data_IF_836249714328
#
_entry.id   IF_836249714328
#
_cell.length_a   1.000
_cell.length_b   1.000
_cell.length_c   1.000
_cell.angle_alpha   90.00
_cell.angle_beta   90.00
_cell.angle_gamma   90.00
#
_symmetry.space_group_name_H-M   'P 1'
#
loop_
_entity.id
_entity.type
_entity.pdbx_description
1 polymer ?
#
# COMPACT_ATOMS: atom_id res chain seq x y z
N UNK A 1 20.70 15.19 22.31
CA UNK A 1 22.27 15.18 21.39
C UNK A 1 22.91 15.50 23.11
N UNK A 2 23.95 14.67 23.57
CA UNK A 2 24.69 14.90 24.58
C UNK A 2 26.13 15.92 24.26
N UNK A 3 26.10 17.01 24.36
CA UNK A 3 27.16 17.84 24.84
C UNK A 3 28.06 17.40 25.99
N UNK A 4 29.29 18.03 26.48
CA UNK A 4 30.66 17.82 25.64
C UNK A 4 30.94 16.34 25.02
N UNK A 5 31.31 15.92 23.68
CA UNK A 5 31.71 14.58 23.17
C UNK A 5 33.12 13.62 23.70
N UNK A 6 33.49 13.00 23.42
CA UNK A 6 34.51 12.59 23.81
C UNK A 6 35.57 12.76 22.49
N UNK A 7 36.93 13.06 23.13
CA UNK A 7 37.36 13.28 21.97
C UNK A 7 38.51 12.12 21.10
N UNK A 8 38.27 11.75 19.95
CA UNK A 8 39.19 11.00 19.43
C UNK A 8 40.08 11.37 18.65
N UNK A 9 41.64 10.86 18.45
CA UNK A 9 42.79 10.98 17.51
C UNK A 9 42.66 10.79 16.52
N UNK A 10 42.32 9.57 16.50
CA UNK A 10 42.30 8.54 15.46
C UNK A 10 41.22 8.46 14.78
N UNK A 11 40.43 8.16 13.34
CA UNK A 11 39.49 7.75 13.13
C UNK A 11 39.72 5.83 12.98
N UNK A 12 39.03 5.09 13.60
CA UNK A 12 39.09 3.96 13.99
C UNK A 12 37.63 3.16 13.80
N UNK A 13 37.88 1.48 13.49
CA UNK A 13 36.59 0.51 13.64
C UNK A 13 36.73 0.21 14.48
N UNK A 14 35.91 -0.36 15.15
CA UNK A 14 35.77 -1.60 16.30
C UNK A 14 36.01 -3.01 15.30
N UNK A 15 36.50 -3.58 15.72
CA UNK A 15 36.45 -5.33 15.07
C UNK A 15 35.36 -5.79 15.14
N UNK A 16 34.89 -5.61 16.79
CA UNK A 16 34.11 -6.56 17.76
C UNK A 16 32.25 -6.23 17.39
N UNK A 17 32.77 -4.84 17.45
CA UNK A 17 30.86 -4.42 17.26
C UNK A 17 30.50 -3.83 15.63
N UNK A 18 31.76 -3.75 15.25
CA UNK A 18 32.17 -2.87 13.36
C UNK A 18 31.80 -1.72 13.77
N UNK A 19 31.96 -1.12 15.07
CA UNK A 19 31.30 0.85 14.86
C UNK A 19 32.45 1.13 14.53
N UNK A 20 31.99 2.37 13.81
CA UNK A 20 32.99 3.58 13.16
C UNK A 20 33.08 4.30 13.52
N UNK A 21 34.40 4.85 14.55
CA UNK A 21 34.66 6.31 15.25
C UNK A 21 35.56 7.56 14.35
N UNK A 22 35.28 8.46 14.36
CA UNK A 22 35.71 9.36 13.53
C UNK A 22 36.30 10.40 14.66
N UNK A 23 37.76 10.50 13.75
CA UNK A 23 38.68 11.98 14.66
C UNK A 23 37.67 12.98 14.70
N UNK A 24 37.92 13.33 16.32
CA UNK A 24 37.24 14.38 16.65
C UNK A 24 38.11 15.27 17.97
N UNK A 25 38.51 16.39 16.94
CA UNK A 25 39.66 17.26 17.43
C UNK A 25 38.75 18.38 18.27
N UNK A 26 37.68 18.54 18.34
CA UNK A 26 36.67 19.27 19.32
C UNK A 26 35.30 18.68 19.95
N UNK A 27 35.21 18.75 21.64
CA UNK A 27 33.99 18.25 21.96
C UNK A 27 32.65 18.81 21.79
N UNK A 28 32.58 20.41 20.96
CA UNK A 28 31.59 20.46 20.69
C UNK A 28 31.56 20.49 19.14
N UNK A 29 32.01 19.97 18.59
CA UNK A 29 31.71 19.72 17.03
C UNK A 29 31.20 18.07 16.66
N UNK A 30 30.25 17.96 16.26
CA UNK A 30 29.80 17.32 15.38
C UNK A 30 30.66 16.24 14.57
N UNK A 31 30.84 15.23 13.98
CA UNK A 31 31.23 14.82 12.61
C UNK A 31 30.75 15.07 11.70
N UNK A 32 31.89 16.13 11.01
CA UNK A 32 31.39 16.58 9.61
C UNK A 32 32.17 15.76 8.40
N UNK A 33 32.21 16.48 7.45
CA UNK A 33 32.79 16.16 5.78
C UNK A 33 33.18 17.51 5.39
N UNK A 34 34.63 17.83 5.03
CA UNK A 34 34.94 19.22 4.74
C UNK A 34 34.44 20.19 3.49
N UNK A 35 34.20 18.66 2.92
CA UNK A 35 33.36 19.59 1.07
C UNK A 35 32.08 19.90 1.34
N UNK A 36 31.24 19.09 2.25
CA UNK A 36 29.72 19.13 2.44
C UNK A 36 29.76 20.04 2.76
N UNK A 37 30.16 20.89 4.47
CA UNK A 37 30.01 21.98 4.60
C UNK A 37 30.28 23.04 4.24
N UNK A 38 31.50 23.41 3.35
CA UNK A 38 32.17 24.28 2.61
C UNK A 38 30.68 24.54 1.43
N UNK A 39 30.60 23.84 0.78
CA UNK A 39 29.49 23.70 -0.50
C UNK A 39 28.23 24.20 0.69
N UNK A 40 27.60 23.39 1.79
CA UNK A 40 26.01 23.96 1.90
C UNK A 40 26.34 24.55 2.95
N UNK A 41 27.25 25.23 3.63
CA UNK A 41 27.48 26.42 4.73
C UNK A 41 26.50 25.91 5.87
N UNK A 42 25.95 24.90 6.21
CA UNK A 42 24.99 24.40 7.25
C UNK A 42 25.83 22.90 7.89
N UNK A 43 25.17 23.50 9.38
CA UNK A 43 25.63 22.69 10.06
C UNK A 43 25.55 20.91 10.25
N UNK A 44 26.24 20.05 10.66
CA UNK A 44 26.38 18.88 10.14
C UNK A 44 26.22 17.96 11.35
N UNK A 45 25.48 16.96 11.17
CA UNK A 45 25.79 15.69 12.38
C UNK A 45 25.93 14.02 11.25
N UNK A 46 27.19 13.79 10.83
CA UNK A 46 27.09 12.90 9.75
C UNK A 46 27.23 11.20 10.83
N UNK A 47 26.63 10.55 10.88
CA UNK A 47 26.20 9.39 11.60
C UNK A 47 26.57 8.06 10.69
N UNK A 48 27.38 7.12 10.97
CA UNK A 48 27.56 5.77 10.00
C UNK A 48 26.56 4.76 10.35
N UNK A 49 25.41 3.71 9.78
CA UNK A 49 25.15 3.20 10.16
C UNK A 49 25.05 1.99 10.09
N UNK A 50 25.66 1.04 11.07
CA UNK A 50 25.56 -0.39 10.18
C UNK A 50 24.84 -1.67 11.54
N UNK A 51 24.51 -1.01 12.49
CA UNK A 51 23.79 -2.24 13.55
C UNK A 51 21.82 -1.97 13.36
N UNK A 52 21.57 -3.03 13.43
CA UNK A 52 19.63 -2.54 13.44
C UNK A 52 19.35 -1.92 14.33
N UNK A 53 19.97 -1.82 15.21
CA UNK A 53 19.54 -1.00 16.49
C UNK A 53 19.71 0.41 16.22
N UNK A 54 21.03 0.77 15.25
CA UNK A 54 21.58 2.15 15.41
C UNK A 54 20.56 2.50 13.86
N UNK A 55 19.96 1.54 13.43
CA UNK A 55 19.15 1.90 11.95
C UNK A 55 18.10 2.32 12.27
N UNK A 56 17.20 1.40 13.93
CA UNK A 56 16.04 1.67 13.81
C UNK A 56 16.27 3.04 14.78
N UNK A 57 16.97 3.30 15.79
CA UNK A 57 16.82 5.02 16.21
C UNK A 57 17.14 5.93 15.54
N UNK A 58 18.10 5.50 14.26
CA UNK A 58 17.52 6.53 13.24
C UNK A 58 16.50 6.54 12.34
N UNK A 59 15.53 6.01 12.63
CA UNK A 59 14.63 5.85 12.25
C UNK A 59 13.25 6.36 13.13
N UNK A 60 13.18 6.24 14.32
CA UNK A 60 12.52 7.01 15.18
C UNK A 60 12.92 8.40 15.25
N UNK A 61 14.40 8.67 15.02
CA UNK A 61 14.94 10.31 14.99
C UNK A 61 14.33 11.19 13.95
N UNK A 62 14.83 10.82 12.75
CA UNK A 62 13.73 10.96 11.42
C UNK A 62 12.49 10.95 11.48
N UNK A 63 11.64 10.11 12.11
CA UNK A 63 10.48 10.13 11.98
C UNK A 63 9.94 11.23 12.81
N UNK A 64 10.56 11.32 14.21
CA UNK A 64 10.01 12.21 15.03
C UNK A 64 10.50 13.79 14.25
N UNK A 65 11.27 14.06 13.42
CA UNK A 65 11.84 15.67 13.10
C UNK A 65 10.70 15.31 12.05
N UNK A 66 10.44 14.14 10.44
CA UNK A 66 9.51 14.77 9.88
C UNK A 66 8.11 14.89 10.45
N UNK A 67 7.74 14.04 11.28
CA UNK A 67 6.03 14.42 12.32
C UNK A 67 6.21 15.19 12.85
N UNK A 68 7.42 15.91 12.88
CA UNK A 68 7.29 17.45 13.72
C UNK A 68 6.08 18.21 13.49
N UNK A 69 5.06 18.33 14.40
CA UNK A 69 3.93 19.20 14.38
C UNK A 69 4.43 20.52 13.83
N UNK A 70 3.94 21.04 12.77
CA UNK A 70 4.25 22.45 12.38
C UNK A 70 3.84 23.46 13.32
N UNK A 71 2.44 23.36 14.41
CA UNK A 71 1.93 24.02 15.42
C UNK A 71 2.26 23.36 16.15
N UNK A 72 2.30 24.18 17.35
CA UNK A 72 2.50 23.70 18.60
C UNK A 72 1.05 23.66 19.48
N UNK A 73 0.70 22.52 20.10
CA UNK A 73 -0.66 21.87 20.81
C UNK A 73 -1.35 23.33 21.42
N UNK A 74 -0.65 24.04 21.82
CA UNK A 74 -1.37 25.69 22.66
C UNK A 74 -1.89 26.29 21.58
N UNK A 75 -0.94 26.44 20.04
CA UNK A 75 -1.83 27.37 19.49
C UNK A 75 -2.40 26.56 18.49
N UNK A 76 -2.89 25.19 18.79
CA UNK A 76 -3.82 24.65 17.73
C UNK A 76 -5.17 24.98 18.62
N UNK A 77 -5.03 24.85 19.87
CA UNK A 77 -6.56 25.38 20.63
C UNK A 77 -6.58 26.35 20.94
N UNK A 78 -5.65 27.72 20.52
CA UNK A 78 -6.26 28.88 20.73
C UNK A 78 -6.72 29.19 18.68
N UNK A 79 -6.27 28.31 17.76
CA UNK A 79 -7.14 28.84 16.93
C UNK A 79 -8.32 27.93 16.71
N UNK A 80 -8.11 26.90 17.10
CA UNK A 80 -9.86 26.30 17.17
C UNK A 80 -10.54 26.78 18.14
N UNK A 81 -10.20 27.83 19.30
CA UNK A 81 -10.84 28.44 19.68
C UNK A 81 -11.49 29.65 19.39
N UNK A 82 -10.70 30.26 18.31
CA UNK A 82 -11.30 31.29 17.79
C UNK A 82 -12.20 30.60 16.81
N UNK A 83 -11.82 29.43 15.48
CA UNK A 83 -12.74 29.06 15.13
C UNK A 83 -14.64 28.55 16.21
N UNK A 84 -14.61 28.16 17.07
CA UNK A 84 -15.85 28.24 17.94
C UNK A 84 -16.01 29.51 17.66
N UNK A 85 -15.51 30.70 18.76
CA UNK A 85 -16.50 32.28 18.73
C UNK A 85 -16.39 32.64 17.59
N UNK A 86 -15.94 32.46 15.98
CA UNK A 86 -16.47 32.91 15.12
C UNK A 86 -17.85 32.30 14.56
N UNK A 87 -18.34 30.90 15.00
CA UNK A 87 -19.64 30.24 14.60
C UNK A 87 -20.10 30.52 15.78
N UNK A 88 -20.23 31.09 17.24
CA UNK A 88 -21.02 31.73 17.80
C UNK A 88 -21.29 32.81 17.71
N UNK A 89 -20.49 33.51 16.97
CA UNK A 89 -21.37 34.93 16.25
C UNK A 89 -21.90 34.99 15.27
N UNK A 90 -21.94 33.80 14.77
CA UNK A 90 -22.89 33.53 13.20
C UNK A 90 -24.07 32.74 13.61
N UNK A 91 -24.52 32.43 14.64
CA UNK A 91 -25.49 31.90 14.66
C UNK A 91 -26.76 32.81 15.77
N UNK A 92 -26.28 34.14 16.10
CA UNK A 92 -27.12 35.15 16.19
C UNK A 92 -27.90 35.39 15.49
N UNK A 93 -27.30 34.88 13.78
CA UNK A 93 -28.23 35.70 12.85
C UNK A 93 -29.34 34.11 11.73
N UNK A 94 -29.00 33.10 11.62
CA UNK A 94 -29.73 32.12 11.43
C UNK A 94 -29.87 30.82 11.87
N UNK A 95 -31.22 30.64 12.51
CA UNK A 95 -31.82 29.37 13.08
C UNK A 95 -32.62 28.19 12.31
N UNK A 96 -32.16 27.27 11.70
CA UNK A 96 -32.96 26.23 11.22
C UNK A 96 -32.24 25.23 10.51
N UNK A 97 -31.53 24.67 11.57
CA UNK A 97 -29.90 23.85 11.00
C UNK A 97 -29.72 22.57 12.00
N UNK A 98 -30.25 21.50 11.03
CA UNK A 98 -29.87 20.07 11.36
C UNK A 98 -28.63 19.86 12.66
N UNK A 99 -28.42 19.47 14.17
CA UNK A 99 -27.20 19.25 14.88
C UNK A 99 -26.21 18.17 13.98
N UNK A 100 -26.32 18.15 13.41
CA UNK A 100 -25.27 17.05 12.37
C UNK A 100 -25.23 17.82 11.51
N UNK A 101 -25.54 19.35 11.02
CA UNK A 101 -24.93 19.78 9.95
C UNK A 101 -24.33 20.90 10.81
N UNK A 102 -24.56 21.22 11.85
CA UNK A 102 -23.85 22.48 13.04
C UNK A 102 -22.47 21.96 13.08
N UNK A 103 -22.75 20.23 13.57
CA UNK A 103 -21.13 19.79 14.08
C UNK A 103 -20.40 19.65 12.83
N UNK A 104 -21.16 19.45 11.39
CA UNK A 104 -19.97 19.28 10.59
C UNK A 104 -19.38 20.67 10.41
N UNK A 105 -19.99 21.36 10.26
CA UNK A 105 -19.56 23.19 10.25
C UNK A 105 -18.41 23.46 11.05
N UNK A 106 -18.87 22.94 12.65
CA UNK A 106 -17.99 23.34 12.91
C UNK A 106 -16.71 22.82 13.62
N UNK A 107 -16.26 21.81 13.26
CA UNK A 107 -15.03 20.83 12.63
C UNK A 107 -14.90 21.04 11.44
N UNK A 108 -15.31 21.74 10.20
CA UNK A 108 -15.09 22.32 9.10
C UNK A 108 -14.35 23.42 9.05
N UNK A 109 -15.22 24.46 10.03
CA UNK A 109 -14.65 25.93 10.52
C UNK A 109 -13.09 25.76 11.14
N UNK A 110 -12.91 25.17 12.19
CA UNK A 110 -11.95 24.39 13.02
C UNK A 110 -10.73 23.94 11.99
N UNK A 111 -10.79 23.14 11.43
CA UNK A 111 -10.33 22.59 10.84
C UNK A 111 -9.53 24.10 9.90
N UNK A 112 -10.38 24.58 9.07
CA UNK A 112 -9.83 25.39 8.22
C UNK A 112 -9.35 26.76 8.43
N UNK A 113 -9.56 26.94 9.97
CA UNK A 113 -9.16 28.24 10.38
C UNK A 113 -7.71 27.88 11.31
N UNK A 114 -7.39 26.41 11.63
CA UNK A 114 -5.89 25.69 11.77
C UNK A 114 -5.07 25.44 10.47
N UNK A 115 -5.54 24.85 9.56
CA UNK A 115 -5.00 25.10 7.94
C UNK A 115 -4.60 26.50 7.54
N UNK A 116 -5.74 27.36 7.44
CA UNK A 116 -5.39 28.71 6.95
C UNK A 116 -4.02 29.52 7.79
N UNK A 117 -3.72 29.26 9.18
CA UNK A 117 -2.82 29.55 9.92
C UNK A 117 -1.77 28.51 9.89
N UNK A 118 -1.51 27.53 9.17
CA UNK A 118 -0.19 26.98 9.24
C UNK A 118 1.03 27.25 8.55
N UNK A 119 2.01 27.58 9.14
CA UNK A 119 3.02 28.18 8.14
C UNK A 119 3.16 26.57 7.17
N UNK A 120 4.03 27.43 6.36
CA UNK A 120 4.72 26.42 5.60
C UNK A 120 5.94 27.03 5.20
N UNK A 121 7.16 26.06 4.88
CA UNK A 121 8.15 26.26 4.47
C UNK A 121 8.58 26.98 3.41
N UNK A 122 9.51 28.02 3.17
CA UNK A 122 9.77 28.70 1.87
C UNK A 122 9.85 27.80 0.52
N UNK A 123 10.83 26.58 1.49
CA UNK A 123 11.66 25.45 0.57
C UNK A 123 10.11 24.70 0.27
N UNK A 124 9.59 23.78 0.75
CA UNK A 124 8.36 23.62 0.72
C UNK A 124 7.59 24.49 -1.05
N UNK A 125 7.10 25.29 -0.29
CA UNK A 125 6.64 26.48 -1.55
C UNK A 125 7.12 26.35 -2.71
N UNK A 126 8.75 26.81 -2.38
CA UNK A 126 9.58 26.88 -3.73
C UNK A 126 9.05 25.59 -4.72
N UNK A 127 9.61 24.31 -3.91
CA UNK A 127 9.60 22.82 -4.50
C UNK A 127 8.58 22.70 -5.40
N UNK A 128 7.18 22.85 -4.85
CA UNK A 128 5.81 22.50 -5.00
C UNK A 128 5.46 23.74 -6.47
N UNK A 129 6.06 25.17 -6.61
CA UNK A 129 5.73 25.78 -7.44
C UNK A 129 6.86 25.55 -8.80
N UNK A 130 8.43 24.86 -8.04
CA UNK A 130 9.54 24.35 -9.34
C UNK A 130 8.25 23.30 -9.46
N UNK A 131 7.29 22.18 -9.50
CA UNK A 131 7.37 20.93 -9.64
C UNK A 131 8.21 19.81 -9.51
N UNK A 132 9.06 19.93 -8.69
CA UNK A 132 10.15 18.76 -8.36
C UNK A 132 10.09 17.84 -7.55
N UNK A 133 8.34 17.56 -7.76
CA UNK A 133 7.71 16.28 -6.97
C UNK A 133 8.35 16.43 -5.13
N UNK A 134 7.76 15.56 -4.59
CA UNK A 134 7.92 15.37 -3.11
C UNK A 134 8.19 14.10 -2.98
N UNK A 135 8.83 13.11 -3.95
CA UNK A 135 9.69 11.71 -3.43
C UNK A 135 10.12 11.54 -4.56
N UNK A 136 11.31 10.88 -4.19
CA UNK A 136 12.43 10.01 -5.56
C UNK A 136 12.15 8.18 -5.38
N UNK A 137 12.21 7.76 -6.36
CA UNK A 137 11.76 6.18 -6.65
C UNK A 137 12.37 5.68 -7.59
N UNK A 138 13.30 4.81 -7.37
CA UNK A 138 14.18 4.18 -8.71
C UNK A 138 13.02 2.95 -9.18
N UNK A 139 11.62 2.62 -8.55
CA UNK A 139 11.03 1.82 -8.77
C UNK A 139 9.34 2.35 -9.10
N UNK A 140 8.59 1.86 -10.13
CA UNK A 140 7.75 2.12 -9.79
C UNK A 140 6.82 1.17 -8.51
N UNK A 141 5.80 1.76 -7.84
CA UNK A 141 5.06 0.88 -7.51
C UNK A 141 3.48 0.48 -7.58
N UNK A 142 2.98 -0.69 -7.18
CA UNK A 142 1.78 -1.12 -7.28
C UNK A 142 0.94 -1.56 -5.82
N UNK A 143 0.18 -1.27 -5.58
CA UNK A 143 -0.84 -1.86 -4.54
C UNK A 143 -1.16 -2.97 -4.64
N UNK A 144 -1.52 -4.10 -3.65
CA UNK A 144 -2.06 -5.42 -3.81
C UNK A 144 -2.68 -5.30 -2.31
N UNK A 145 -4.51 -5.36 -2.29
CA UNK A 145 -4.92 -5.43 -0.91
C UNK A 145 -4.57 -6.90 -0.46
N UNK A 146 -3.99 -7.40 0.06
CA UNK A 146 -4.19 -8.82 0.35
C UNK A 146 -5.04 -9.31 1.04
N UNK A 147 -5.75 -8.72 2.16
CA UNK A 147 -6.99 -8.73 2.72
C UNK A 147 -7.54 -9.24 2.37
N UNK A 148 -8.14 -8.71 1.24
CA UNK A 148 -9.63 -8.89 0.56
C UNK A 148 -9.64 -10.37 -0.11
N UNK A 149 -8.11 -10.90 -0.79
CA UNK A 149 -7.89 -11.66 -0.85
C UNK A 149 -7.97 -13.08 -0.47
N UNK A 150 -7.06 -13.12 0.81
CA UNK A 150 -7.52 -13.70 1.86
C UNK A 150 -8.83 -13.83 2.42
N UNK A 151 -9.38 -13.10 2.70
CA UNK A 151 -10.81 -13.04 3.11
C UNK A 151 -11.64 -14.21 2.02
N UNK A 152 -11.36 -13.78 0.77
CA UNK A 152 -12.43 -14.78 -0.09
C UNK A 152 -11.66 -16.34 0.35
N UNK A 153 -10.58 -16.27 -0.12
CA UNK A 153 -9.74 -17.73 0.15
C UNK A 153 -10.20 -18.41 1.67
N UNK A 154 -10.61 -17.33 2.66
CA UNK A 154 -10.83 -18.25 3.52
C UNK A 154 -12.33 -18.25 3.56
N UNK A 155 -13.02 -17.63 3.13
CA UNK A 155 -14.44 -17.90 2.82
C UNK A 155 -14.93 -19.43 1.79
N UNK A 156 -13.99 -19.37 1.09
CA UNK A 156 -14.14 -20.51 -0.17
C UNK A 156 -13.54 -22.22 0.63
N UNK A 157 -12.54 -21.96 1.85
CA UNK A 157 -12.00 -22.57 2.39
C UNK A 157 -12.96 -23.46 3.35
N UNK A 158 -13.74 -22.63 4.21
CA UNK A 158 -14.54 -22.70 4.72
C UNK A 158 -15.85 -23.32 4.62
N UNK A 159 -16.46 -22.63 3.31
CA UNK A 159 -17.40 -23.85 1.96
C UNK A 159 -17.28 -25.16 1.84
N UNK A 160 -15.98 -25.14 1.41
CA UNK A 160 -15.53 -26.30 1.22
C UNK A 160 -15.45 -27.86 2.34
N UNK A 161 -14.87 -26.82 3.60
CA UNK A 161 -14.90 -27.63 4.83
C UNK A 161 -15.97 -28.13 5.36
N UNK A 162 -17.28 -27.33 5.16
CA UNK A 162 -19.03 -27.63 5.36
C UNK A 162 -19.42 -28.66 4.90
N UNK A 163 -19.06 -28.36 3.25
CA UNK A 163 -19.46 -29.40 2.39
C UNK A 163 -18.71 -30.64 2.51
N UNK A 164 -17.51 -31.05 3.14
CA UNK A 164 -16.91 -32.24 3.60
C UNK A 164 -17.85 -32.90 4.94
N UNK A 165 -18.54 -32.26 5.76
CA UNK A 165 -18.95 -32.87 6.88
C UNK A 165 -20.14 -32.84 6.76
N UNK A 166 -21.11 -32.23 5.52
CA UNK A 166 -22.22 -33.24 5.07
C UNK A 166 -22.17 -34.45 4.59
N UNK A 167 -21.11 -34.88 4.10
CA UNK A 167 -20.87 -36.07 3.66
C UNK A 167 -20.79 -37.30 4.76
N UNK A 168 -20.47 -36.96 5.84
CA UNK A 168 -20.09 -37.93 6.80
C UNK A 168 -20.90 -37.96 7.75
N UNK A 169 -21.75 -36.92 8.21
CA UNK A 169 -23.31 -37.28 8.86
C UNK A 169 -23.98 -37.95 8.28
N UNK A 170 -24.25 -38.96 7.80
CA UNK A 170 -25.09 -39.73 7.26
C UNK A 170 -24.52 -41.34 7.76
N UNK A 171 -23.03 -41.29 8.46
CA UNK A 171 -22.96 -42.26 9.24
C UNK A 171 -22.15 -42.63 10.42
N UNK A 172 -23.15 -41.57 11.43
CA UNK A 172 -22.89 -42.13 12.87
C UNK A 172 -23.81 -41.31 13.74
N UNK A 173 -24.40 -41.85 14.42
CA UNK A 173 -25.49 -41.75 15.67
C UNK A 173 -24.40 -41.87 16.75
N UNK A 174 -24.57 -40.81 17.31
CA UNK A 174 -24.33 -40.89 19.20
C UNK A 174 -22.70 -40.39 19.32
N UNK A 175 -22.65 -39.35 20.56
CA UNK A 175 -22.15 -38.61 21.52
C UNK A 175 -21.23 -37.13 21.15
N UNK A 176 -21.67 -36.59 21.97
CA UNK A 176 -20.61 -35.14 23.17
C UNK A 176 -19.76 -34.25 22.35
N UNK A 177 -20.46 -33.13 22.99
CA UNK A 177 -19.61 -31.67 22.87
C UNK A 177 -18.47 -31.74 23.39
N UNK A 178 -17.65 -30.85 23.23
CA UNK A 178 -17.28 -29.90 24.06
C UNK A 178 -17.30 -28.37 23.17
N UNK A 179 -17.75 -26.97 24.16
CA UNK A 179 -18.15 -25.54 24.25
C UNK A 179 -16.53 -25.49 23.60
N UNK A 180 -16.59 -24.73 22.68
CA UNK A 180 -15.45 -23.65 22.36
C UNK A 180 -16.19 -22.57 21.67
N UNK A 181 -16.52 -21.38 22.62
CA UNK A 181 -16.57 -20.29 22.06
C UNK A 181 -15.77 -19.71 20.93
N UNK A 182 -16.05 -19.30 19.49
CA UNK A 182 -15.76 -18.75 18.35
C UNK A 182 -16.96 -18.72 17.51
N UNK A 183 -17.48 -16.99 18.03
CA UNK A 183 -18.00 -16.25 16.92
C UNK A 183 -19.31 -17.11 15.36
N UNK A 184 -20.06 -16.91 15.77
CA UNK A 184 -21.12 -17.02 14.60
C UNK A 184 -20.96 -16.01 13.74
N UNK A 185 -19.61 -16.52 12.79
CA UNK A 185 -19.89 -16.37 11.17
C UNK A 185 -20.84 -16.88 10.43
N UNK A 186 -21.86 -16.05 10.38
CA UNK A 186 -23.04 -15.99 9.03
C UNK A 186 -21.86 -16.46 8.71
N UNK A 187 -22.01 -17.00 7.30
CA UNK A 187 -21.55 -17.17 5.94
C UNK A 187 -22.17 -15.51 5.20
N UNK A 188 -21.78 -14.29 5.65
CA UNK A 188 -22.44 -13.17 4.73
C UNK A 188 -22.24 -13.61 3.27
N UNK A 189 -22.66 -13.32 2.38
CA UNK A 189 -22.68 -13.29 0.76
C UNK A 189 -21.27 -11.97 0.68
N UNK A 190 -20.14 -12.34 0.29
CA UNK A 190 -18.72 -11.75 0.83
C UNK A 190 -19.18 -11.16 -0.67
N UNK A 191 -19.57 -9.84 -0.83
CA UNK A 191 -19.70 -8.80 -1.72
C UNK A 191 -18.65 -8.79 -2.52
N UNK A 192 -18.46 -9.00 -3.77
CA UNK A 192 -17.14 -8.42 -4.93
C UNK A 192 -16.69 -6.76 -4.29
N UNK A 193 -15.59 -6.79 -3.74
CA UNK A 193 -15.03 -5.49 -3.19
C UNK A 193 -14.63 -4.86 -4.85
N UNK A 194 -14.75 -4.00 -5.34
CA UNK A 194 -14.03 -3.37 -6.83
C UNK A 194 -13.38 -2.24 -6.12
N UNK A 195 -12.13 -1.61 -6.58
CA UNK A 195 -11.28 -0.23 -5.91
C UNK A 195 -11.09 0.44 -7.44
N UNK A 196 -11.75 1.78 -7.07
CA UNK A 196 -11.28 2.79 -7.99
C UNK A 196 -10.45 3.30 -8.59
N UNK A 197 -9.78 3.19 -9.37
CA UNK A 197 -8.36 3.23 -9.71
C UNK A 197 -8.49 4.50 -10.58
N UNK A 198 -8.21 5.98 -10.81
CA UNK A 198 -8.19 6.76 -11.71
C UNK A 198 -7.04 6.48 -12.49
N UNK A 199 -7.97 6.29 -13.89
CA UNK A 199 -6.75 5.91 -15.77
C UNK A 199 -6.95 7.75 -16.50
N UNK A 200 -5.80 7.56 -17.51
CA UNK A 200 -5.70 9.45 -17.94
C UNK A 200 -6.31 8.50 -19.14
N UNK A 201 -7.22 9.52 -19.70
CA UNK A 201 -8.25 9.27 -20.71
C UNK A 201 -8.02 10.69 -21.71
N UNK A 202 -8.02 10.57 -23.04
CA UNK A 202 -7.93 11.58 -23.71
C UNK A 202 -9.20 12.99 -23.30
N UNK A 203 -9.92 12.53 -22.59
CA UNK A 203 -10.78 12.97 -22.62
C UNK A 203 -11.19 13.66 -21.06
N UNK A 204 -10.05 13.48 -20.24
CA UNK A 204 -10.33 13.99 -18.54
C UNK A 204 -9.87 12.76 -17.70
N UNK A 205 -10.17 12.66 -16.45
CA UNK A 205 -10.32 11.59 -15.48
C UNK A 205 -11.31 10.92 -15.94
N UNK A 206 -10.92 9.41 -15.98
CA UNK A 206 -12.08 8.60 -15.87
C UNK A 206 -11.36 7.50 -15.35
N UNK A 207 -12.59 6.80 -14.45
CA UNK A 207 -12.09 5.37 -13.32
C UNK A 207 -12.37 4.13 -13.84
N UNK A 208 -11.65 3.27 -13.00
CA UNK A 208 -11.45 1.97 -13.77
C UNK A 208 -12.08 0.83 -12.35
N UNK A 209 -13.12 -0.12 -12.51
CA UNK A 209 -13.00 -0.23 -11.49
C UNK A 209 -11.94 -2.13 -11.74
N UNK A 210 -11.15 -1.65 -10.36
CA UNK A 210 -10.15 -2.80 -10.10
C UNK A 210 -10.38 -3.63 -9.30
N UNK A 211 -10.50 -5.06 -9.43
CA UNK A 211 -10.26 -6.22 -8.56
C UNK A 211 -9.54 -7.28 -8.89
N UNK A 212 -7.88 -6.87 -8.20
CA UNK A 212 -6.83 -7.81 -8.65
C UNK A 212 -7.18 -9.39 -8.46
N UNK A 213 -7.69 -9.68 -7.66
CA UNK A 213 -8.18 -10.88 -7.62
C UNK A 213 -8.83 -11.16 -8.57
N UNK A 214 -10.11 -11.16 -9.38
CA UNK A 214 -10.95 -11.38 -10.23
C UNK A 214 -9.78 -11.57 -11.67
N UNK A 215 -9.24 -10.46 -12.14
CA UNK A 215 -8.19 -10.12 -12.78
C UNK A 215 -6.91 -11.04 -13.08
N UNK A 216 -6.62 -11.54 -11.99
CA UNK A 216 -5.38 -12.66 -11.98
C UNK A 216 -6.32 -14.35 -12.30
N UNK A 217 -7.48 -14.47 -11.20
CA UNK A 217 -8.76 -15.30 -11.21
C UNK A 217 -8.67 -16.45 -12.65
N UNK A 218 -9.06 -14.79 -13.94
CA UNK A 218 -9.43 -15.25 -14.95
C UNK A 218 -8.47 -14.40 -16.13
N UNK A 219 -6.84 -14.46 -15.65
CA UNK A 219 -6.04 -14.34 -16.22
C UNK A 219 -5.87 -15.21 -17.73
N UNK A 220 -5.29 -14.67 -18.94
CA UNK A 220 -5.45 -15.72 -20.13
C UNK A 220 -4.58 -17.09 -19.92
N UNK A 221 -4.82 -18.18 -20.38
CA UNK A 221 -4.24 -19.16 -20.47
C UNK A 221 -2.89 -19.17 -20.58
N UNK A 222 -2.41 -18.67 -21.31
CA UNK A 222 -0.85 -18.02 -21.27
C UNK A 222 0.04 -17.74 -20.18
N UNK A 223 -0.98 -17.04 -19.30
CA UNK A 223 -0.06 -16.41 -17.71
C UNK A 223 -0.48 -17.81 -16.89
N UNK A 224 -0.79 -19.05 -16.69
CA UNK A 224 -1.11 -19.85 -15.93
C UNK A 224 0.17 -19.94 -14.66
N UNK A 225 1.24 -20.22 -15.39
CA UNK A 225 2.51 -19.97 -14.63
C UNK A 225 3.04 -19.50 -13.46
N UNK A 226 2.22 -18.28 -13.72
CA UNK A 226 2.48 -16.91 -13.03
C UNK A 226 1.99 -17.11 -11.49
N UNK A 227 2.72 -16.74 -10.91
CA UNK A 227 2.20 -16.42 -8.91
C UNK A 227 1.56 -14.92 -8.87
N UNK A 228 0.69 -14.27 -8.43
CA UNK A 228 -0.13 -13.56 -8.00
C UNK A 228 1.35 -12.46 -7.82
N UNK A 229 1.87 -12.50 -7.14
CA UNK A 229 2.96 -11.43 -7.67
C UNK A 229 3.95 -11.13 -9.09
N UNK A 230 4.05 -12.06 -9.09
CA UNK A 230 4.66 -11.53 -10.86
C UNK A 230 3.88 -11.23 -11.60
N UNK A 231 2.62 -11.87 -11.57
CA UNK A 231 1.40 -11.32 -12.60
C UNK A 231 1.14 -9.34 -12.38
N UNK A 232 1.06 -9.29 -10.92
CA UNK A 232 0.62 -7.84 -10.72
C UNK A 232 2.33 -7.13 -10.89
N UNK A 233 3.40 -7.26 -10.72
CA UNK A 233 4.92 -6.63 -11.19
C UNK A 233 4.53 -6.56 -12.96
N UNK A 234 4.45 -7.79 -13.53
CA UNK A 234 4.67 -7.88 -14.73
C UNK A 234 3.45 -7.02 -16.22
N UNK A 235 1.98 -7.10 -15.74
CA UNK A 235 0.98 -7.12 -16.12
C UNK A 235 0.07 -6.28 -15.29
N UNK A 236 -0.54 -5.05 -16.35
CA UNK A 236 -1.67 -3.96 -16.18
C UNK A 236 -2.72 -4.56 -16.70
N UNK A 237 -4.25 -3.79 -16.12
CA UNK A 237 -5.16 -3.92 -17.04
C UNK A 237 -5.49 -2.73 -17.50
N UNK A 238 -5.87 -2.77 -18.81
CA UNK A 238 -5.57 -1.34 -19.53
C UNK A 238 -7.68 -1.62 -20.48
N UNK A 239 -7.76 -0.32 -20.59
CA UNK A 239 -9.19 -0.38 -21.40
C UNK A 239 -8.61 -0.44 -22.78
N UNK A 240 -9.93 -1.11 -23.41
CA UNK A 240 -9.43 -1.84 -24.48
C UNK A 240 -9.64 -0.39 -25.89
N UNK A 241 -8.55 0.22 -26.53
CA UNK A 241 -8.67 1.17 -27.27
C UNK A 241 -9.03 0.96 -29.02
N UNK A 242 -9.20 2.29 -29.68
CA UNK A 242 -9.21 1.48 -31.27
C UNK A 242 -8.40 0.32 -32.12
N UNK A 243 -7.36 1.03 -31.53
CA UNK A 243 -6.27 -0.12 -32.00
C UNK A 243 -6.51 -1.15 -31.41
N UNK A 244 -6.77 -1.83 -30.04
CA UNK A 244 -6.93 -2.76 -30.04
C UNK A 244 -8.20 -3.85 -30.39
N UNK A 245 -9.24 -3.03 -30.54
CA UNK A 245 -10.28 -3.56 -31.27
C UNK A 245 -9.86 -3.84 -32.51
N UNK A 246 -9.17 -3.44 -33.62
CA UNK A 246 -8.57 -4.22 -35.09
C UNK A 246 -7.87 -5.27 -34.34
N UNK A 247 -7.51 -5.64 -33.56
CA UNK A 247 -6.12 -6.61 -33.23
C UNK A 247 -7.15 -7.56 -32.77
N UNK A 248 -8.34 -7.79 -32.00
CA UNK A 248 -9.45 -8.39 -31.70
C UNK A 248 -9.99 -8.74 -32.81
N UNK A 249 -10.72 -7.66 -34.12
CA UNK A 249 -11.26 -8.27 -35.30
C UNK A 249 -10.49 -9.33 -36.15
N UNK A 250 -9.07 -8.92 -35.75
CA UNK A 250 -8.01 -9.72 -37.00
C UNK A 250 -7.33 -10.57 -36.48
N UNK A 251 -6.85 -10.98 -34.83
CA UNK A 251 -7.12 -12.22 -34.29
C UNK A 251 -8.02 -13.02 -34.47
N UNK A 252 -8.66 -14.47 -34.84
CA UNK A 252 -9.37 -14.90 -34.53
C UNK A 252 -9.24 -15.54 -33.29
N UNK A 253 -9.03 -14.39 -32.48
CA UNK A 253 -9.01 -14.57 -31.12
C UNK A 253 -10.05 -15.61 -29.98
N UNK A 254 -9.45 -16.43 -29.94
CA UNK A 254 -10.09 -17.64 -28.72
C UNK A 254 -9.64 -16.88 -27.45
N UNK A 255 -10.69 -17.52 -26.56
CA UNK A 255 -10.87 -16.86 -25.09
C UNK A 255 -9.61 -17.05 -24.29
N UNK A 256 -9.08 -15.95 -24.05
CA UNK A 256 -7.63 -15.86 -23.25
C UNK A 256 -6.33 -16.27 -23.99
N UNK A 257 -5.98 -15.80 -25.09
CA UNK A 257 -5.22 -16.08 -26.01
C UNK A 257 -3.71 -14.84 -25.95
N UNK A 258 -2.35 -14.69 -26.00
CA UNK A 258 -1.91 -13.42 -26.69
C UNK A 258 -2.14 -12.94 -27.85
N UNK A 259 -1.93 -11.96 -27.60
CA UNK A 259 -2.42 -11.11 -29.00
C UNK A 259 -1.00 -10.85 -29.65
N UNK A 260 -0.80 -11.26 -30.85
CA UNK A 260 0.71 -11.06 -31.73
C UNK A 260 -0.33 -10.20 -32.54
N UNK A 261 1.01 -9.46 -33.21
CA UNK A 261 0.86 -8.80 -34.37
C UNK A 261 3.01 -8.67 -35.07
N UNK A 262 2.55 -8.90 -36.11
CA UNK A 262 3.96 -8.98 -37.32
C UNK A 262 4.12 -7.24 -37.24
N UNK A 263 5.11 -6.57 -36.71
CA UNK A 263 5.24 -4.98 -36.90
C UNK A 263 5.82 -4.64 -35.66
N UNK A 264 5.36 -3.33 -35.50
CA UNK A 264 6.46 -2.57 -34.53
C UNK A 264 6.45 -2.96 -33.25
N UNK A 265 7.47 -3.09 -32.20
CA UNK A 265 7.24 -3.47 -31.27
C UNK A 265 6.58 -3.03 -30.04
N UNK A 266 5.25 -3.74 -30.07
CA UNK A 266 4.26 -3.50 -28.61
C UNK A 266 4.34 -4.10 -27.71
N UNK A 267 4.08 -3.49 -26.39
CA UNK A 267 4.15 -4.13 -25.58
C UNK A 267 3.15 -5.85 -25.40
N UNK A 268 3.76 -6.95 -24.90
CA UNK A 268 3.01 -8.02 -24.62
C UNK A 268 1.22 -7.79 -24.22
N UNK A 269 0.66 -8.20 -24.85
CA UNK A 269 -0.77 -8.26 -24.65
C UNK A 269 -1.90 -9.46 -24.31
N UNK A 270 -2.85 -9.62 -23.48
CA UNK A 270 -3.50 -10.90 -23.41
C UNK A 270 -5.27 -10.46 -23.18
N UNK A 271 -6.05 -11.52 -23.07
CA UNK A 271 -7.40 -11.21 -23.04
C UNK A 271 -8.04 -12.26 -21.82
N UNK A 272 -8.94 -11.20 -21.01
CA UNK A 272 -9.44 -12.10 -20.05
C UNK A 272 -10.03 -13.04 -20.41
N UNK A 273 -10.34 -13.98 -19.49
CA UNK A 273 -11.19 -14.67 -19.83
C UNK A 273 -12.91 -14.90 -19.34
N UNK A 274 -13.67 -15.16 -20.37
CA UNK A 274 -15.54 -14.84 -20.99
C UNK A 274 -16.12 -14.58 -19.60
N UNK A 275 -15.30 -15.39 -18.80
CA UNK A 275 -15.98 -15.22 -17.04
C UNK A 275 -15.49 -13.84 -16.69
N UNK A 276 -14.60 -13.40 -16.92
CA UNK A 276 -14.24 -12.01 -16.46
C UNK A 276 -15.35 -11.03 -16.86
N UNK A 277 -15.55 -10.21 -15.38
CA UNK A 277 -17.07 -9.17 -15.65
C UNK A 277 -16.64 -8.34 -16.25
N UNK A 278 -15.62 -7.76 -17.15
CA UNK A 278 -14.51 -6.65 -17.95
C UNK A 278 -13.84 -7.50 -19.48
N UNK A 279 -14.41 -9.00 -19.59
CA UNK A 279 -13.46 -9.37 -20.32
C UNK A 279 -13.65 -8.84 -22.05
N UNK A 280 -15.09 -7.82 -22.01
CA UNK A 280 -15.12 -7.43 -23.43
C UNK A 280 -14.95 -5.72 -23.80
N UNK A 281 -14.36 -5.47 -22.29
CA UNK A 281 -13.91 -3.90 -22.78
C UNK A 281 -12.28 -3.70 -22.22
N UNK A 282 -11.57 -4.64 -21.50
CA UNK A 282 -10.08 -4.29 -21.02
C UNK A 282 -9.39 -5.65 -21.73
N UNK A 283 -8.20 -5.19 -21.30
CA UNK A 283 -7.02 -6.16 -21.61
C UNK A 283 -6.07 -6.13 -21.06
N UNK A 284 -4.87 -7.31 -20.58
CA UNK A 284 -3.87 -6.88 -19.81
C UNK A 284 -2.91 -6.71 -20.82
N UNK A 285 -1.64 -5.98 -20.07
CA UNK A 285 -0.63 -5.44 -20.70
C UNK A 285 0.06 -5.67 -20.12
N UNK A 286 1.73 -6.14 -20.32
CA UNK A 286 3.25 -6.00 -19.98
C UNK A 286 3.27 -4.76 -20.47
N UNK A 287 3.91 -4.41 -18.82
CA UNK A 287 5.05 -3.10 -18.02
C UNK A 287 5.76 -3.20 -19.37
N UNK A 288 6.19 -2.33 -19.53
CA UNK A 288 7.52 -2.05 -19.99
C UNK A 288 8.54 -2.19 -19.06
N UNK A 289 8.36 -1.71 -17.87
CA UNK A 289 9.86 -1.84 -16.49
C UNK A 289 8.59 -2.88 -15.63
N UNK A 290 8.90 -4.02 -14.94
CA UNK A 290 8.94 -4.45 -14.49
C UNK A 290 7.98 -3.44 -12.97
N UNK A 291 7.08 -3.70 -12.44
CA UNK A 291 6.48 -2.81 -10.87
C UNK A 291 6.80 -3.43 -9.71
N UNK A 292 6.93 -2.86 -8.79
CA UNK A 292 7.36 -3.74 -7.43
C UNK A 292 6.33 -3.65 -6.77
N UNK A 293 5.44 -4.67 -6.66
CA UNK A 293 4.32 -4.61 -5.58
C UNK A 293 3.89 -4.33 -4.12
N UNK A 294 3.65 -3.32 -3.71
CA UNK A 294 3.58 -3.31 -1.94
C UNK A 294 2.09 -3.73 -1.76
N UNK A 295 2.25 -4.61 -0.41
CA UNK A 295 1.29 -5.24 0.37
C UNK A 295 0.41 -4.27 1.33
N UNK A 296 -0.52 -3.88 0.88
CA UNK A 296 -1.56 -3.33 2.20
C UNK A 296 -2.48 -4.26 2.52
N UNK A 297 -2.63 -3.90 4.04
CA UNK A 297 -2.65 -4.81 4.76
C UNK A 297 -2.96 -5.18 5.67
N UNK A 298 -3.22 -5.86 6.30
CA UNK A 298 -2.41 -6.25 7.99
C UNK A 298 -0.58 -7.31 7.78
N UNK A 299 -0.03 -6.97 8.49
CA UNK A 299 1.59 -7.69 8.08
C UNK A 299 0.91 -9.34 7.91
N UNK A 300 2.09 -10.16 7.13
CA UNK A 300 1.80 -11.42 6.86
C UNK A 300 3.02 -11.72 8.18
N UNK A 301 1.84 -13.21 8.88
CA UNK A 301 2.15 -13.04 10.19
C UNK A 301 3.55 -13.67 10.25
N UNK A 302 4.54 -13.75 11.85
CA UNK A 302 5.49 -14.41 11.49
C UNK A 302 5.83 -15.82 11.36
N UNK A 303 6.47 -16.84 10.47
CA UNK A 303 6.66 -18.15 10.34
C UNK A 303 6.28 -19.29 11.74
N UNK A 304 7.18 -18.49 12.81
CA UNK A 304 7.53 -19.12 13.92
C UNK A 304 5.88 -19.37 15.01
N UNK A 305 5.04 -18.65 14.61
CA UNK A 305 3.96 -18.60 15.41
C UNK A 305 2.83 -19.61 15.31
N UNK A 306 2.42 -20.66 16.16
CA UNK A 306 1.57 -21.45 15.84
C UNK A 306 0.58 -21.09 15.35
N UNK A 307 -0.29 -20.35 16.61
CA UNK A 307 -1.47 -19.70 16.39
C UNK A 307 -1.90 -19.13 14.54
N UNK A 308 -1.03 -18.70 14.02
CA UNK A 308 -0.86 -17.80 12.84
C UNK A 308 -0.26 -18.37 11.71
N UNK A 309 -0.07 -19.85 11.69
CA UNK A 309 0.55 -20.70 11.16
C UNK A 309 0.21 -20.54 9.97
N UNK A 310 -1.44 -21.40 9.75
CA UNK A 310 -2.43 -21.23 8.80
C UNK A 310 -2.14 -20.30 7.91
N UNK A 311 -2.53 -19.11 8.49
CA UNK A 311 -2.91 -17.09 8.18
C UNK A 311 -1.27 -17.02 6.98
N UNK A 312 -0.13 -17.64 7.85
CA UNK A 312 1.22 -17.33 7.01
C UNK A 312 1.17 -18.45 5.83
N UNK A 313 0.74 -19.17 5.86
CA UNK A 313 0.80 -20.44 5.17
C UNK A 313 0.00 -19.95 4.12
N UNK A 314 -1.14 -19.78 3.83
CA UNK A 314 -2.42 -19.03 3.06
C UNK A 314 -1.80 -17.80 2.65
N UNK A 315 -1.14 -16.64 2.92
CA UNK A 315 -0.80 -15.76 2.45
C UNK A 315 1.00 -15.59 1.50
N UNK A 316 1.52 -16.89 2.25
CA UNK A 316 2.88 -17.04 1.06
C UNK A 316 2.14 -17.76 -0.51
N UNK A 317 1.37 -18.89 0.05
CA UNK A 317 0.78 -19.91 -1.31
C UNK A 317 -0.03 -18.65 -2.39
N UNK A 318 -0.77 -17.76 -1.41
CA UNK A 318 -1.08 -16.78 -2.48
C UNK A 318 -0.78 -16.37 -3.15
N UNK A 319 0.59 -15.97 -2.67
CA UNK A 319 1.37 -14.60 -3.48
C UNK A 319 2.65 -15.63 -4.41
N UNK A 320 3.16 -16.50 -3.91
CA UNK A 320 4.05 -17.35 -4.65
C UNK A 320 3.90 -18.46 -5.54
N UNK A 321 2.63 -18.91 -5.07
CA UNK A 321 2.10 -20.31 -6.18
C UNK A 321 1.35 -19.69 -7.25
N UNK A 322 1.43 -20.30 -8.37
CA UNK A 322 -0.08 -20.15 -8.99
C UNK A 322 -1.06 -20.82 -8.89
N UNK A 323 -1.96 -19.64 -9.09
CA UNK A 323 -3.47 -20.49 -8.84
C UNK A 323 -4.48 -20.08 -9.65
N UNK A 324 -5.67 -20.70 -9.74
CA UNK A 324 -6.74 -20.03 -9.94
C UNK A 324 -7.75 -20.46 -9.35
N UNK A 325 -8.32 -21.53 -8.01
CA UNK A 325 -8.85 -21.44 -7.15
C UNK A 325 -8.10 -22.00 -5.99
N UNK A 326 -9.14 -22.25 -4.94
CA UNK A 326 -9.14 -22.48 -3.73
C UNK A 326 -8.06 -24.33 -3.80
N UNK A 327 -8.73 -24.97 -4.66
CA UNK A 327 -8.03 -26.06 -4.59
C UNK A 327 -6.90 -26.21 -5.40
N UNK A 328 -6.44 -25.76 -6.04
CA UNK A 328 -4.78 -25.24 -6.72
C UNK A 328 -3.69 -25.16 -5.24
N UNK A 329 -4.65 -24.20 -4.64
CA UNK A 329 -3.08 -24.86 -3.31
C UNK A 329 -3.55 -25.33 -2.27
N UNK A 330 -4.68 -25.80 -2.23
CA UNK A 330 -4.93 -27.19 -1.38
C UNK A 330 -4.39 -28.59 -1.78
N UNK A 331 -4.07 -28.46 -2.66
CA UNK A 331 -3.27 -29.74 -3.81
C UNK A 331 -1.71 -30.05 -3.31
N UNK A 332 -1.24 -28.76 -2.83
CA UNK A 332 -0.10 -28.71 -2.46
C UNK A 332 0.65 -29.74 -1.31
#
# INVERSE_FOLDING_TARGET
MRMPRALVENSHIDVSTGQITMRRSHPWINNFNEWVISACRCNMDIKFIWTGSDAKALVYYIADYVTKSSLAFYDMFALAQRGIKSIEQQQATCGTESAIEKSRKLVLRCYNTIASHQEVSGVQVASYLMNYGDHYTTHTFRNIFLISIENYLQAEIMKVRLSEKDIDEEESDELSIPSHEDQEDEAKETEEQFILEPTKTKSGHSYVMVNTRLDYQHRSKDLTALWLYEFISLFHKKVIDKSDRRLLANAKASDGERLSIEGTKMNERHTFASLHPQSSSHTLIKHTNPVVPVLLGPQIPRREREDTRERYCRALLTLFVPWRSVGDLCAL
#
